data_IF_993615708454
#
_entry.id   IF_993615708454
#
_cell.length_a   1.000
_cell.length_b   1.000
_cell.length_c   1.000
_cell.angle_alpha   90.00
_cell.angle_beta   90.00
_cell.angle_gamma   90.00
#
_symmetry.space_group_name_H-M   'P 1'
#
loop_
_entity.id
_entity.type
_entity.pdbx_description
1 polymer ?
#
# COMPACT_ATOMS: atom_id res chain seq x y z
N UNK A 1 -5.37 10.81 7.83
CA UNK A 1 -3.81 10.39 7.53
C UNK A 1 -3.45 9.38 6.94
N UNK A 2 -2.69 9.62 5.65
CA UNK A 2 -2.23 8.51 5.10
C UNK A 2 -0.38 8.35 5.18
N UNK A 3 -0.68 6.71 5.04
CA UNK A 3 0.96 6.32 5.03
C UNK A 3 1.49 6.12 3.81
N UNK A 4 2.17 7.31 3.44
CA UNK A 4 3.01 6.87 1.77
C UNK A 4 4.88 6.46 2.28
N UNK A 5 5.17 5.48 1.77
CA UNK A 5 7.05 5.06 2.33
C UNK A 5 6.68 4.68 3.14
N UNK A 6 5.93 4.58 4.88
CA UNK A 6 6.40 4.21 5.85
C UNK A 6 6.09 6.10 6.77
N UNK A 7 5.64 7.09 5.90
CA UNK A 7 5.95 8.51 6.54
C UNK A 7 4.21 8.92 6.33
N UNK A 8 4.49 9.17 7.60
CA UNK A 8 2.65 9.60 8.30
C UNK A 8 2.32 11.51 7.47
N UNK A 9 1.58 11.45 6.81
CA UNK A 9 1.28 12.45 6.04
C UNK A 9 -0.31 12.55 5.58
N UNK A 10 -0.75 14.10 5.84
CA UNK A 10 -1.89 14.33 5.46
C UNK A 10 -2.54 14.37 3.79
N UNK A 11 -3.70 13.90 4.00
CA UNK A 11 -4.13 13.74 2.70
C UNK A 11 -4.02 15.15 1.74
N UNK A 12 -3.61 16.00 1.89
CA UNK A 12 -4.30 17.07 1.11
C UNK A 12 -2.25 17.21 1.02
N UNK A 13 -1.72 16.64 1.77
CA UNK A 13 0.00 16.70 1.22
C UNK A 13 0.45 15.53 0.50
N UNK A 14 -0.16 14.63 0.67
CA UNK A 14 0.25 13.59 -0.98
C UNK A 14 0.19 13.94 -2.13
N UNK A 15 1.51 14.12 -2.77
CA UNK A 15 1.35 14.13 -4.16
C UNK A 15 1.64 13.45 -5.09
N UNK A 16 0.45 13.08 -6.04
CA UNK A 16 0.50 12.19 -7.20
C UNK A 16 0.14 12.54 -8.18
N UNK A 17 1.41 12.12 -9.15
CA UNK A 17 1.14 13.24 -10.81
C UNK A 17 0.64 12.57 -11.27
N UNK A 18 0.09 12.93 -12.58
CA UNK A 18 -0.68 12.19 -13.95
C UNK A 18 0.66 11.73 -14.45
N UNK A 19 2.06 11.41 -13.63
CA UNK A 19 3.01 10.46 -14.59
C UNK A 19 3.03 9.90 -13.67
N UNK A 20 1.79 9.41 -12.34
CA UNK A 20 2.10 7.95 -11.38
C UNK A 20 1.69 7.07 -12.39
N UNK A 21 2.55 5.37 -12.06
CA UNK A 21 1.94 4.34 -13.53
C UNK A 21 1.05 3.75 -13.03
N UNK A 22 0.48 3.68 -11.78
CA UNK A 22 -1.27 3.27 -11.53
C UNK A 22 -1.81 4.24 -12.33
N UNK A 23 -1.86 5.67 -12.63
CA UNK A 23 -2.61 6.52 -12.86
C UNK A 23 -2.31 6.08 -14.91
N UNK A 24 -1.44 5.83 -15.24
CA UNK A 24 -1.16 5.74 -16.70
C UNK A 24 -1.27 4.41 -17.20
N UNK A 25 -0.95 3.26 -16.82
CA UNK A 25 -0.61 2.15 -17.08
C UNK A 25 -1.33 1.01 -16.21
N UNK A 26 -2.24 1.58 -15.06
CA UNK A 26 -2.59 0.65 -14.43
C UNK A 26 -1.51 -0.62 -13.26
N UNK A 27 -0.59 0.47 -13.32
CA UNK A 27 0.39 -0.24 -13.07
C UNK A 27 0.96 -0.51 -11.34
N UNK A 28 -0.13 -1.14 -10.80
CA UNK A 28 -0.17 -1.34 -9.18
C UNK A 28 -1.23 -2.53 -8.88
N UNK A 29 -1.20 -2.88 -7.87
CA UNK A 29 -1.76 -3.77 -7.21
C UNK A 29 -2.35 -3.51 -5.57
N UNK A 30 -3.37 -3.86 -5.27
CA UNK A 30 -4.04 -3.61 -3.81
C UNK A 30 -4.46 -4.52 -3.22
N UNK A 31 -4.85 -4.40 -2.15
CA UNK A 31 -5.71 -5.01 -0.70
C UNK A 31 -6.41 -4.29 -0.21
N UNK A 32 -7.38 -4.51 -0.23
CA UNK A 32 -8.44 -4.09 0.89
C UNK A 32 -8.82 -5.30 1.96
N UNK A 33 -8.65 -4.62 3.25
CA UNK A 33 -8.47 -5.27 4.27
C UNK A 33 -9.05 -4.62 5.82
N UNK A 34 -10.18 -5.49 5.88
CA UNK A 34 -11.06 -5.30 6.99
C UNK A 34 -10.42 -4.97 8.43
N UNK A 35 -10.50 -3.76 9.19
CA UNK A 35 -10.23 -3.73 10.40
C UNK A 35 -11.61 -4.22 11.34
N UNK A 36 -11.45 -5.00 12.40
CA UNK A 36 -12.20 -5.36 13.62
C UNK A 36 -11.65 -5.44 15.25
N UNK A 37 -12.09 -4.23 15.60
CA UNK A 37 -11.46 -4.48 17.14
C UNK A 37 -9.89 -3.78 17.17
N UNK A 38 -9.47 -3.66 16.18
CA UNK A 38 -7.97 -3.30 15.88
C UNK A 38 -7.48 -4.24 15.25
N UNK A 39 -7.72 -4.90 15.01
CA UNK A 39 -7.49 -6.30 14.21
C UNK A 39 -7.74 -6.60 12.59
N UNK A 40 -6.48 -6.85 11.96
CA UNK A 40 -6.62 -7.02 10.12
C UNK A 40 -7.20 -8.64 10.75
N UNK A 41 -7.99 -8.54 9.68
CA UNK A 41 -9.43 -10.08 9.44
C UNK A 41 -8.20 -10.18 8.24
N UNK A 42 -7.96 -11.69 7.99
CA UNK A 42 -7.47 -12.39 6.98
C UNK A 42 -5.84 -11.51 6.91
N UNK A 43 -5.24 -11.10 7.85
CA UNK A 43 -4.07 -10.46 7.40
C UNK A 43 -3.17 -11.29 6.55
N UNK A 44 -2.69 -12.50 7.01
CA UNK A 44 -1.96 -13.64 6.41
C UNK A 44 -2.00 -14.22 4.66
N UNK A 45 -3.58 -14.18 4.88
CA UNK A 45 -3.84 -14.74 3.42
C UNK A 45 -3.84 -13.02 2.73
N UNK A 46 -3.93 -12.11 3.13
CA UNK A 46 -4.08 -10.70 2.57
C UNK A 46 -2.48 -10.69 1.86
N UNK A 47 -1.73 -11.02 2.89
CA UNK A 47 -0.42 -10.50 2.47
C UNK A 47 0.22 -11.21 1.44
N UNK A 48 0.17 -12.44 1.90
CA UNK A 48 0.56 -13.82 0.75
C UNK A 48 -0.06 -13.60 -0.56
N UNK A 49 -1.20 -13.09 -0.78
CA UNK A 49 -1.57 -12.74 -1.93
C UNK A 49 -0.89 -11.09 -2.48
N UNK A 50 -0.70 -9.92 -1.88
CA UNK A 50 -0.02 -8.95 -2.29
C UNK A 50 1.30 -9.45 -2.53
N UNK A 51 1.88 -10.25 -2.16
CA UNK A 51 3.21 -10.72 -2.77
C UNK A 51 3.33 -11.38 -3.56
N UNK A 52 2.48 -12.44 -3.99
CA UNK A 52 2.08 -13.27 -4.97
C UNK A 52 1.32 -12.64 -6.31
N UNK A 53 1.14 -11.16 -6.48
CA UNK A 53 0.82 -10.23 -7.27
C UNK A 53 1.43 -9.65 -7.60
N UNK A 54 2.41 -9.10 -6.72
CA UNK A 54 3.58 -8.15 -6.94
C UNK A 54 4.83 -9.60 -7.84
N UNK A 55 4.94 -10.29 -7.95
CA UNK A 55 5.48 -11.24 -8.10
C UNK A 55 5.06 -11.63 -9.57
N UNK A 56 3.70 -11.76 -10.31
CA UNK A 56 3.07 -11.24 -11.62
C UNK A 56 3.47 -10.68 -12.28
N UNK A 57 3.59 -9.27 -11.26
CA UNK A 57 3.89 -7.73 -12.88
C UNK A 57 5.29 -7.92 -12.13
N UNK A 58 6.23 -8.44 -11.87
CA UNK A 58 7.68 -8.65 -11.74
C UNK A 58 8.26 -7.48 -10.79
N UNK A 59 7.64 -7.03 -9.83
CA UNK A 59 7.55 -5.69 -8.72
C UNK A 59 8.57 -6.47 -8.11
N UNK A 60 9.78 -5.46 -7.45
CA UNK A 60 10.72 -5.69 -6.81
C UNK A 60 10.01 -6.18 -5.38
N UNK A 61 10.06 -6.96 -4.65
CA UNK A 61 9.65 -7.11 -3.36
C UNK A 61 10.67 -6.29 -2.22
N UNK A 62 10.77 -5.08 -1.75
CA UNK A 62 11.96 -5.05 -0.96
C UNK A 62 11.64 -5.45 0.24
N UNK A 63 12.69 -5.65 0.78
CA UNK A 63 13.60 -6.89 1.42
C UNK A 63 12.83 -6.78 3.13
N UNK A 64 12.31 -5.15 3.13
CA UNK A 64 11.12 -4.99 4.96
C UNK A 64 9.89 -5.43 4.51
N UNK A 65 9.49 -5.46 3.22
CA UNK A 65 8.53 -6.53 3.21
C UNK A 65 7.86 -7.62 3.76
N UNK A 66 8.24 -7.55 5.03
CA UNK A 66 7.28 -8.71 5.80
C UNK A 66 6.56 -8.81 6.40
N UNK A 67 5.80 -9.80 6.64
CA UNK A 67 4.51 -10.19 7.57
C UNK A 67 3.92 -9.13 8.37
N UNK A 68 5.44 -8.77 9.19
CA UNK A 68 5.16 -8.46 10.40
C UNK A 68 5.91 -6.65 10.55
N UNK A 69 6.52 -6.52 9.26
CA UNK A 69 6.45 -5.07 8.83
C UNK A 69 5.19 -4.10 8.30
N UNK A 70 4.60 -5.23 7.47
CA UNK A 70 3.59 -4.67 6.84
C UNK A 70 2.23 -4.50 7.65
N UNK A 71 2.40 -5.21 8.43
CA UNK A 71 1.21 -5.10 9.57
C UNK A 71 1.46 -3.97 10.65
N UNK A 72 2.56 -3.84 10.78
CA UNK A 72 2.43 -2.44 11.90
C UNK A 72 2.74 -1.44 11.42
N UNK A 73 2.93 -1.19 10.28
CA UNK A 73 2.73 0.09 9.16
C UNK A 73 1.25 -0.08 8.98
N UNK A 74 0.42 -0.90 8.58
CA UNK A 74 -0.47 -0.27 9.05
C UNK A 74 -1.69 -0.15 10.23
N UNK A 75 -0.94 -1.06 11.39
CA UNK A 75 -1.68 -0.37 12.44
C UNK A 75 -1.00 1.11 12.99
N UNK A 76 0.44 1.46 12.41
CA UNK A 76 0.32 2.72 12.97
C UNK A 76 -0.23 3.64 12.30
N UNK A 77 -0.78 3.99 10.80
CA UNK A 77 -1.47 4.46 10.24
C UNK A 77 -3.06 4.50 10.75
N UNK A 78 -3.62 3.27 11.35
CA UNK A 78 -4.71 3.27 12.02
C UNK A 78 -4.67 4.14 13.23
N UNK A 79 -3.56 3.68 14.06
CA UNK A 79 -3.32 4.78 14.81
C UNK A 79 -3.30 6.36 14.69
N UNK A 80 -2.63 6.39 14.15
CA UNK A 80 -2.79 7.90 13.79
C UNK A 80 -3.75 8.65 12.93
N UNK A 81 -5.24 7.58 12.64
CA UNK A 81 -6.33 8.04 12.05
C UNK A 81 -6.87 7.88 13.28
N UNK A 82 -8.19 9.52 13.69
CA UNK A 82 -8.73 9.61 14.68
C UNK A 82 -9.96 8.76 14.13
N UNK A 83 -10.06 7.45 14.22
CA UNK A 83 -11.08 6.96 13.79
C UNK A 83 -11.68 5.51 14.69
N UNK A 84 -12.58 4.92 14.65
CA UNK A 84 -13.15 3.68 15.80
C UNK A 84 -11.95 2.87 15.17
N UNK A 85 -12.28 1.61 16.10
CA UNK A 85 -11.79 0.02 15.22
C UNK A 85 -12.25 -0.86 14.71
N UNK A 86 -13.00 -0.48 13.83
CA UNK A 86 -13.79 -0.89 12.60
C UNK A 86 -14.21 -0.15 11.43
N UNK A 87 -12.85 -0.79 10.58
CA UNK A 87 -12.71 0.50 9.45
C UNK A 87 -11.93 -0.75 8.10
N UNK A 88 -11.60 0.15 6.83
CA UNK A 88 -11.29 -0.69 5.77
C UNK A 88 -9.49 0.17 5.90
N UNK A 89 -9.04 -1.06 5.71
CA UNK A 89 -7.60 -0.13 5.03
C UNK A 89 -7.19 -0.50 3.69
N UNK A 90 -6.75 0.32 2.74
CA UNK A 90 -6.45 -0.13 1.46
C UNK A 90 -5.04 -0.18 1.24
N UNK A 91 -4.03 -0.86 1.25
CA UNK A 91 -3.15 -1.14 0.84
C UNK A 91 -2.46 -1.15 -0.45
N UNK A 92 -2.00 -0.03 -1.18
CA UNK A 92 -1.64 0.18 -2.60
C UNK A 92 -0.21 -0.01 -3.13
N UNK A 93 0.24 -1.08 -4.16
CA UNK A 93 1.87 -1.25 -4.00
C UNK A 93 1.40 -0.67 -5.82
N UNK A 94 2.66 0.39 -5.64
CA UNK A 94 2.86 1.01 -7.22
C UNK A 94 4.08 1.25 -7.66
N UNK A 95 4.31 0.25 -8.82
CA UNK A 95 5.68 0.34 -9.42
C UNK A 95 6.13 2.38 -9.28
N UNK A 96 7.61 2.44 -9.33
CA UNK A 96 7.53 3.73 -9.04
C UNK A 96 7.90 4.18 -10.74
N UNK A 97 7.63 5.80 -10.59
CA UNK A 97 7.21 6.80 -11.76
C UNK A 97 8.59 6.52 -12.52
N UNK A 98 9.02 6.38 -13.52
CA UNK A 98 9.45 6.43 -14.67
C UNK A 98 9.21 5.45 -15.49
N UNK A 99 9.87 5.69 -16.63
CA UNK A 99 9.79 5.44 -18.33
C UNK A 99 8.34 5.26 -18.83
N UNK A 100 8.19 4.79 -19.69
CA UNK A 100 6.86 4.73 -20.38
C UNK A 100 6.29 3.37 -20.22
N UNK A 101 5.47 2.85 -21.64
CA UNK A 101 5.31 1.52 -21.28
C UNK A 101 5.91 0.67 -20.65
N UNK A 102 7.50 0.55 -20.94
CA UNK A 102 8.05 -0.42 -20.66
C UNK A 102 9.09 0.60 -19.22
N UNK A 103 8.89 0.16 -18.33
CA UNK A 103 9.20 1.01 -17.15
C UNK A 103 11.16 0.11 -16.87
N UNK A 104 11.30 1.83 -15.96
CA UNK A 104 13.11 1.40 -15.94
C UNK A 104 13.48 1.09 -14.44
N UNK A 105 12.77 0.94 -13.83
CA UNK A 105 13.08 0.53 -12.51
C UNK A 105 11.61 -0.71 -11.70
N UNK A 106 12.03 -1.61 -11.53
CA UNK A 106 10.89 -2.55 -10.81
C UNK A 106 10.86 -2.26 -9.31
N UNK A 107 10.89 -1.07 -8.61
CA UNK A 107 11.30 -0.70 -7.44
C UNK A 107 9.86 -0.07 -7.19
N UNK A 108 9.36 0.10 -6.06
CA UNK A 108 7.55 0.07 -6.00
C UNK A 108 7.45 1.12 -4.61
N UNK A 109 6.65 1.90 -4.85
CA UNK A 109 5.86 2.62 -4.11
C UNK A 109 5.04 1.93 -2.83
N UNK A 110 4.48 2.78 -1.99
CA UNK A 110 3.26 1.77 -1.45
C UNK A 110 2.50 3.15 -0.67
N UNK A 111 1.34 2.59 -0.38
CA UNK A 111 0.22 3.72 0.24
C UNK A 111 -0.84 3.07 0.97
N UNK A 112 -0.51 3.28 2.42
CA UNK A 112 -1.78 3.38 3.43
C UNK A 112 -2.65 3.85 3.41
N UNK A 113 -4.02 3.71 3.10
CA UNK A 113 -5.15 4.32 3.41
C UNK A 113 -5.96 4.17 4.50
N UNK A 114 -7.15 4.44 5.01
CA UNK A 114 -7.69 4.27 5.55
C UNK A 114 -9.28 4.55 4.52
N UNK A 115 -10.15 3.61 4.59
CA UNK A 115 -11.54 3.93 3.38
C UNK A 115 -12.56 3.63 4.16
N UNK A 116 -13.45 3.85 4.31
CA UNK A 116 -14.74 4.52 5.52
C UNK A 116 -15.94 3.61 4.76
#
# INVERSE_FOLDING_TARGET
MLNYNGNLVAFEDVKITPHNRAYKYGDSVFETIKVINGKLVFWEEHYFRLMASMRMLRMKIPMNFTLEFLEKEILKTINATNSNNNLRIRLTITRKDDGFYLPHTNEVDYLIKSCE
#
